data_IF_439183592479
#
_entry.id   IF_439183592479
#
_cell.length_a   1.000
_cell.length_b   1.000
_cell.length_c   1.000
_cell.angle_alpha   90.00
_cell.angle_beta   90.00
_cell.angle_gamma   90.00
#
_symmetry.space_group_name_H-M   'P 1'
#
loop_
_entity.id
_entity.type
_entity.pdbx_description
1 polymer ?
#
# COMPACT_ATOMS: atom_id res chain seq x y z
N UNK A 1 -19.75 11.47 8.96
CA UNK A 1 -18.25 10.94 7.98
C UNK A 1 -17.65 9.76 8.62
N UNK A 2 -17.14 10.13 9.68
CA UNK A 2 -16.09 9.38 10.33
C UNK A 2 -16.79 7.73 10.91
N UNK A 3 -17.83 8.37 11.41
CA UNK A 3 -18.97 7.33 11.53
C UNK A 3 -19.25 6.16 10.37
N UNK A 4 -19.23 6.87 9.34
CA UNK A 4 -19.55 5.88 8.00
C UNK A 4 -18.29 5.10 7.86
N UNK A 5 -16.96 5.56 8.06
CA UNK A 5 -15.59 4.48 7.91
C UNK A 5 -15.65 3.74 9.68
N UNK A 6 -16.59 3.49 10.51
CA UNK A 6 -16.33 2.84 11.75
C UNK A 6 -15.30 3.24 12.58
N UNK A 7 -15.31 4.75 12.79
CA UNK A 7 -13.76 5.41 13.25
C UNK A 7 -14.20 5.71 14.89
N UNK A 8 -15.27 6.34 15.12
CA UNK A 8 -15.77 6.67 16.11
C UNK A 8 -15.38 6.13 17.41
N UNK A 9 -15.74 4.64 17.17
CA UNK A 9 -15.96 3.68 18.37
C UNK A 9 -14.89 2.92 18.31
N UNK A 10 -13.76 3.04 17.96
CA UNK A 10 -12.39 2.40 17.62
C UNK A 10 -10.94 3.20 17.54
N UNK A 11 -11.10 4.45 17.36
CA UNK A 11 -9.95 5.54 17.40
C UNK A 11 -10.35 6.82 17.50
N UNK A 12 -9.32 7.93 17.45
CA UNK A 12 -9.51 9.11 17.62
C UNK A 12 -10.13 10.28 16.51
N UNK A 13 -10.50 9.35 15.65
CA UNK A 13 -11.02 9.93 14.18
C UNK A 13 -9.59 10.31 13.41
N UNK A 14 -8.50 10.50 13.84
CA UNK A 14 -6.72 10.79 12.97
C UNK A 14 -6.54 9.60 12.19
N UNK A 15 -6.72 10.51 10.73
CA UNK A 15 -5.97 10.01 9.30
C UNK A 15 -4.62 9.81 9.48
N UNK A 16 -4.66 8.47 9.33
CA UNK A 16 -3.08 7.73 9.53
C UNK A 16 -2.34 7.56 7.76
N UNK A 17 -3.03 7.41 7.00
CA UNK A 17 -2.33 7.31 5.79
C UNK A 17 -3.01 8.33 4.87
N UNK A 18 -2.15 8.63 4.07
CA UNK A 18 -2.56 9.62 2.29
C UNK A 18 -2.21 8.97 1.35
N UNK A 19 -2.75 9.14 0.26
CA UNK A 19 -1.98 8.63 -1.09
C UNK A 19 -3.09 9.09 -2.27
N UNK A 20 -2.41 10.09 -2.87
CA UNK A 20 -2.78 10.93 -4.09
C UNK A 20 -3.26 9.61 -5.20
N UNK A 21 -4.44 9.59 -6.28
CA UNK A 21 -4.90 8.98 -7.25
C UNK A 21 -3.44 9.48 -8.36
N UNK A 22 -2.89 8.46 -9.27
CA UNK A 22 -1.98 8.26 -10.32
C UNK A 22 -2.29 9.89 -11.65
N UNK A 23 -3.57 10.34 -11.87
CA UNK A 23 -4.04 11.30 -12.25
C UNK A 23 -3.59 12.84 -11.39
N UNK A 24 -3.60 12.65 -9.65
CA UNK A 24 -3.64 13.86 -9.16
C UNK A 24 -4.81 14.83 -8.66
N UNK A 25 -5.64 14.41 -9.32
CA UNK A 25 -7.59 14.70 -8.95
C UNK A 25 -7.93 14.26 -7.76
N UNK A 26 -7.68 13.07 -7.21
CA UNK A 26 -8.26 12.56 -5.84
C UNK A 26 -7.59 12.30 -4.71
N UNK A 27 -7.51 12.32 -3.98
CA UNK A 27 -6.49 11.41 -2.87
C UNK A 27 -7.80 10.82 -1.58
N UNK A 28 -6.80 10.08 -1.08
CA UNK A 28 -7.38 8.96 -0.30
C UNK A 28 -6.71 8.59 1.11
N UNK A 29 -7.90 9.39 2.47
CA UNK A 29 -7.28 9.47 3.89
C UNK A 29 -7.96 7.83 4.48
N UNK A 30 -6.55 7.04 4.69
CA UNK A 30 -7.20 5.79 5.66
C UNK A 30 -7.11 6.17 6.76
N UNK A 31 -8.47 5.14 7.63
CA UNK A 31 -8.57 5.46 9.15
C UNK A 31 -8.41 4.32 9.95
N UNK A 32 -8.36 3.79 11.05
CA UNK A 32 -8.13 2.65 11.80
C UNK A 32 -9.33 1.09 10.81
N UNK A 33 -9.90 1.81 10.71
CA UNK A 33 -10.87 0.13 9.88
C UNK A 33 -12.20 0.99 8.69
N UNK A 34 -11.27 1.68 7.95
CA UNK A 34 -12.18 2.28 6.34
C UNK A 34 -11.21 3.71 5.91
N UNK A 35 -11.24 3.71 4.64
CA UNK A 35 -10.28 5.02 3.84
C UNK A 35 -11.78 5.77 3.74
N UNK A 36 -11.39 6.82 3.05
CA UNK A 36 -12.07 8.24 2.32
C UNK A 36 -11.49 8.64 1.18
N UNK A 37 -12.35 8.44 0.19
CA UNK A 37 -12.06 9.15 -0.94
C UNK A 37 -12.50 10.82 -1.36
N UNK A 38 -11.34 11.53 -1.64
CA UNK A 38 -11.92 12.57 -2.08
C UNK A 38 -11.46 13.33 -2.64
N UNK A 39 -12.36 14.38 -3.71
CA UNK A 39 -11.80 14.94 -4.70
C UNK A 39 -10.50 16.37 -4.40
N UNK A 40 -10.33 16.91 -5.44
CA UNK A 40 -8.99 17.97 -5.53
C UNK A 40 -9.83 19.27 -4.53
N UNK A 41 -10.69 19.23 -4.68
CA UNK A 41 -11.57 19.98 -3.79
C UNK A 41 -12.28 19.91 -2.73
N UNK A 42 -11.13 18.76 -1.50
CA UNK A 42 -11.97 18.25 -0.51
C UNK A 42 -12.65 17.88 -0.14
N UNK A 43 -13.81 17.89 -1.29
CA UNK A 43 -15.03 17.09 -0.94
C UNK A 43 -15.03 15.57 -1.04
N UNK A 44 -15.51 14.74 0.24
CA UNK A 44 -15.90 13.00 0.11
C UNK A 44 -16.75 12.48 -0.63
N UNK A 45 -15.97 12.04 -1.99
CA UNK A 45 -17.13 11.07 -2.91
C UNK A 45 -17.48 9.90 -2.31
N UNK A 46 -16.97 8.61 -1.98
CA UNK A 46 -16.57 7.63 -1.56
C UNK A 46 -16.19 6.82 -0.36
N UNK A 47 -16.52 5.68 0.40
CA UNK A 47 -15.62 5.38 1.55
C UNK A 47 -15.47 4.01 1.10
N UNK A 48 -14.13 2.90 1.74
CA UNK A 48 -13.78 2.19 1.86
C UNK A 48 -13.71 1.34 2.98
N UNK A 49 -14.64 0.27 2.63
CA UNK A 49 -14.33 -0.67 4.11
C UNK A 49 -14.55 -2.41 3.98
N UNK A 50 -13.41 -2.93 4.35
CA UNK A 50 -13.37 -4.15 3.48
C UNK A 50 -14.02 -5.23 4.85
N UNK A 51 -14.70 -5.49 4.15
CA UNK A 51 -15.62 -6.93 4.36
C UNK A 51 -15.49 -8.34 4.60
N UNK A 52 -15.48 -8.68 5.67
CA UNK A 52 -15.43 -8.38 6.71
C UNK A 52 -14.99 -7.04 7.43
N UNK A 53 -15.45 -6.08 7.77
CA UNK A 53 -14.33 -4.94 9.04
C UNK A 53 -13.52 -5.66 9.37
N UNK A 54 -11.77 -5.10 9.39
CA UNK A 54 -10.70 -5.71 9.86
C UNK A 54 -9.81 -3.76 9.91
N UNK A 55 -8.87 -4.04 10.84
CA UNK A 55 -7.85 -2.83 10.45
C UNK A 55 -7.21 -2.74 9.79
N UNK A 56 -7.31 -1.61 9.17
CA UNK A 56 -6.26 -1.11 8.01
C UNK A 56 -4.67 -0.63 8.49
N UNK A 57 -3.51 -1.59 7.66
CA UNK A 57 -2.29 -0.82 8.23
C UNK A 57 -1.79 -0.43 6.74
N UNK A 58 -1.69 -0.43 5.53
CA UNK A 58 -1.28 0.09 4.61
C UNK A 58 -2.35 0.58 3.18
N UNK A 59 -2.09 1.07 2.70
CA UNK A 59 -2.73 1.61 1.73
C UNK A 59 -2.11 1.85 0.01
N UNK A 60 -2.43 1.67 -0.95
CA UNK A 60 -1.84 1.63 -1.98
C UNK A 60 -3.01 2.41 -3.09
N UNK A 61 -2.56 3.15 -4.39
CA UNK A 61 -3.03 3.67 -5.34
C UNK A 61 -2.49 3.59 -6.57
N UNK A 62 -2.66 2.64 -7.94
CA UNK A 62 -2.52 2.69 -8.95
C UNK A 62 -3.30 2.61 -10.15
N UNK A 63 -2.76 1.64 -10.94
CA UNK A 63 -3.24 1.61 -12.13
C UNK A 63 -3.35 0.01 -12.86
N UNK A 64 -4.33 -0.69 -13.30
CA UNK A 64 -3.93 -1.79 -14.35
C UNK A 64 -4.58 -1.16 -15.51
N UNK A 65 -3.73 -1.18 -16.40
CA UNK A 65 -3.91 -0.23 -17.54
C UNK A 65 -4.44 0.94 -17.52
N UNK A 66 -5.87 1.22 -17.78
CA UNK A 66 -6.33 2.44 -17.82
C UNK A 66 -7.43 2.55 -16.36
N UNK A 67 -7.68 1.48 -15.69
CA UNK A 67 -7.92 1.38 -14.50
C UNK A 67 -7.40 1.97 -13.00
N UNK A 68 -7.94 3.01 -12.45
CA UNK A 68 -7.87 3.34 -11.06
C UNK A 68 -8.06 2.43 -10.35
N UNK A 69 -6.99 1.83 -9.58
CA UNK A 69 -7.28 0.71 -8.50
C UNK A 69 -7.11 1.25 -7.02
N UNK A 70 -7.65 1.16 -5.96
CA UNK A 70 -7.15 1.61 -4.34
C UNK A 70 -7.09 0.34 -3.89
N UNK A 71 -6.03 0.12 -3.21
CA UNK A 71 -5.69 -1.67 -2.44
C UNK A 71 -5.41 -0.84 -0.42
N UNK A 72 -6.34 -1.62 0.12
CA UNK A 72 -5.59 -1.86 1.11
C UNK A 72 -5.02 -2.87 1.90
N UNK A 73 -3.82 -2.90 2.76
CA UNK A 73 -3.82 -4.38 4.10
C UNK A 73 -4.67 -4.59 4.93
N UNK A 74 -4.71 -5.40 5.48
CA UNK A 74 -5.77 -5.79 6.49
C UNK A 74 -4.99 -6.69 7.91
N UNK A 75 -5.52 -6.37 9.16
CA UNK A 75 -5.45 -7.23 10.36
C UNK A 75 -5.51 -8.62 10.50
N UNK A 76 -5.99 -8.77 9.29
CA UNK A 76 -7.05 -10.10 8.87
C UNK A 76 -6.20 -11.02 8.23
N UNK A 77 -4.98 -10.50 7.27
CA UNK A 77 -3.77 -10.82 6.68
C UNK A 77 -4.61 -10.70 4.87
N UNK A 78 -5.16 -10.02 4.73
CA UNK A 78 -5.56 -9.65 3.47
C UNK A 78 -5.16 -8.31 2.35
N UNK A 79 -5.34 -8.51 1.34
CA UNK A 79 -5.21 -6.93 0.66
C UNK A 79 -6.30 -7.09 -0.30
N UNK A 80 -7.09 -5.81 -0.35
CA UNK A 80 -8.66 -6.30 -0.69
C UNK A 80 -8.34 -4.82 -1.97
N UNK A 81 -8.64 -5.16 -2.99
CA UNK A 81 -8.60 -4.09 -3.99
C UNK A 81 -10.15 -3.38 -4.13
N UNK A 82 -10.28 -2.06 -4.31
CA UNK A 82 -11.43 -1.63 -4.42
C UNK A 82 -11.06 -0.44 -5.86
N UNK A 83 -12.37 -0.75 -6.61
CA UNK A 83 -12.73 0.10 -7.61
C UNK A 83 -13.44 1.57 -7.10
N UNK A 84 -12.57 3.21 -7.27
CA UNK A 84 -12.86 4.20 -6.62
C UNK A 84 -14.06 4.85 -7.32
N UNK A 85 -14.09 4.49 -8.77
CA UNK A 85 -15.30 4.78 -9.70
C UNK A 85 -16.51 4.37 -9.12
N UNK A 86 -16.86 2.94 -9.21
CA UNK A 86 -18.14 2.05 -9.19
C UNK A 86 -17.87 1.88 -7.72
N UNK A 87 -19.41 2.65 -7.25
CA UNK A 87 -19.97 2.27 -5.92
C UNK A 87 -21.38 2.13 -5.33
N UNK A 88 -21.16 1.28 -4.01
CA UNK A 88 -22.61 0.57 -4.12
C UNK A 88 -23.21 1.98 -3.68
N UNK A 89 -24.88 2.09 -3.45
CA UNK A 89 -25.74 2.77 -2.69
C UNK A 89 -25.11 2.55 -1.12
N UNK A 90 -25.54 3.69 -0.37
CA UNK A 90 -25.17 3.89 0.90
C UNK A 90 -26.77 3.39 1.88
N UNK A 91 -26.14 2.32 2.95
CA UNK A 91 -28.08 2.14 3.46
C UNK A 91 -28.41 2.77 3.90
N UNK A 92 -28.06 4.36 4.06
CA UNK A 92 -28.94 5.81 4.53
C UNK A 92 -28.29 7.06 3.59
N UNK A 93 -29.42 7.82 3.62
CA UNK A 93 -29.02 8.86 2.73
C UNK A 93 -28.29 10.54 3.64
N UNK A 94 -27.31 9.63 4.41
CA UNK A 94 -26.42 10.64 5.15
C UNK A 94 -25.51 9.90 5.05
N UNK A 95 -24.94 8.96 4.51
CA UNK A 95 -24.04 7.97 4.18
C UNK A 95 -23.08 8.49 3.42
N UNK A 96 -21.78 8.51 2.86
CA UNK A 96 -21.47 8.54 1.79
C UNK A 96 -21.13 6.90 0.79
N UNK A 97 -21.36 6.97 0.03
CA UNK A 97 -21.68 5.43 -1.31
C UNK A 97 -20.13 4.94 -1.01
N UNK A 98 -20.73 3.54 -0.74
CA UNK A 98 -19.19 2.79 -0.79
C UNK A 98 -18.54 1.79 -2.08
N UNK A 99 -17.79 2.76 -1.62
CA UNK A 99 -16.95 1.51 -3.18
C UNK A 99 -16.44 0.18 -3.34
N UNK A 100 -16.82 0.04 -4.00
CA UNK A 100 -16.97 -1.41 -5.00
C UNK A 100 -15.70 -2.16 -4.41
N UNK A 101 -15.67 -3.39 -4.12
CA UNK A 101 -14.50 -4.17 -3.88
C UNK A 101 -14.26 -5.28 -4.86
N UNK A 102 -13.48 -5.56 -5.93
CA UNK A 102 -13.21 -5.65 -6.80
C UNK A 102 -12.51 -7.73 -6.85
N UNK A 103 -11.37 -7.15 -5.83
CA UNK A 103 -10.70 -8.05 -5.76
C UNK A 103 -10.19 -8.40 -4.17
N UNK A 104 -9.56 -9.50 -3.79
CA UNK A 104 -9.08 -9.80 -2.80
C UNK A 104 -7.66 -11.03 -3.10
N UNK A 105 -6.26 -10.97 -2.03
CA UNK A 105 -5.12 -11.53 -2.20
C UNK A 105 -5.50 -11.81 -0.57
N UNK A 106 -4.97 -13.16 -0.16
CA UNK A 106 -5.14 -13.53 1.19
C UNK A 106 -5.69 -14.09 1.75
N UNK A 107 -5.62 -13.21 3.37
CA UNK A 107 -6.61 -13.51 4.47
C UNK A 107 -6.75 -15.41 4.62
N UNK A 108 -7.59 -15.74 5.29
CA UNK A 108 -7.45 -17.12 5.95
C UNK A 108 -8.35 -18.01 5.40
N UNK A 109 -8.42 -17.90 4.36
CA UNK A 109 -9.46 -18.30 2.84
C UNK A 109 -7.97 -18.96 1.99
N UNK A 110 -6.90 -18.48 1.91
CA UNK A 110 -5.81 -18.20 1.19
C UNK A 110 -4.34 -18.41 2.05
N UNK A 111 -4.58 -18.85 3.73
CA UNK A 111 -3.98 -19.75 4.35
C UNK A 111 -2.83 -18.71 4.57
N UNK A 112 -3.59 -17.13 4.88
CA UNK A 112 -2.76 -16.41 5.81
C UNK A 112 -3.53 -15.69 6.83
N UNK A 113 -2.89 -16.30 7.97
CA UNK A 113 -3.89 -15.28 9.42
C UNK A 113 -3.01 -14.35 10.05
N UNK A 114 -2.12 -13.79 9.71
CA UNK A 114 -1.14 -12.87 10.03
C UNK A 114 -1.28 -11.54 9.60
N UNK A 115 -1.00 -10.35 10.00
CA UNK A 115 -1.71 -8.99 9.52
C UNK A 115 -0.47 -8.31 8.43
N UNK A 116 -1.16 -8.23 7.45
CA UNK A 116 -0.03 -7.87 6.06
C UNK A 116 0.03 -6.09 6.65
N UNK A 117 1.55 -6.32 7.06
CA UNK A 117 1.80 -4.63 7.84
C UNK A 117 1.89 -3.55 6.26
N UNK A 118 2.57 -3.97 5.72
CA UNK A 118 2.97 -3.32 4.49
C UNK A 118 2.95 -3.87 3.30
N UNK A 119 2.41 -3.78 2.32
CA UNK A 119 2.61 -4.56 0.65
C UNK A 119 2.68 -3.50 -0.71
N UNK A 120 3.17 -4.12 -1.42
CA UNK A 120 3.42 -3.42 -2.92
C UNK A 120 2.89 -4.44 -4.59
N UNK A 121 2.69 -3.01 -4.84
CA UNK A 121 1.78 -3.95 -6.17
C UNK A 121 2.80 -3.21 -7.17
N UNK A 122 3.09 -3.96 -8.04
CA UNK A 122 3.97 -3.97 -9.11
C UNK A 122 3.16 -4.38 -10.37
N UNK A 123 2.61 -3.22 -11.08
CA UNK A 123 1.99 -4.03 -12.55
C UNK A 123 3.16 -3.91 -13.70
N UNK A 124 2.92 -5.17 -13.98
CA UNK A 124 3.67 -5.76 -15.02
C UNK A 124 3.02 -5.44 -16.46
N UNK A 125 3.29 -4.60 -17.74
CA UNK A 125 2.91 -4.52 -18.80
C UNK A 125 3.39 -5.74 -19.68
N UNK A 126 2.81 -6.52 -20.40
CA UNK A 126 3.15 -7.79 -21.29
C UNK A 126 2.70 -7.85 -22.31
N UNK A 127 3.65 -8.70 -23.34
CA UNK A 127 4.04 -8.30 -25.03
C UNK A 127 2.44 -8.41 -25.49
N UNK A 128 2.01 -8.54 -25.44
CA UNK A 128 0.16 -8.77 -25.68
C UNK A 128 -0.63 -7.30 -25.60
N UNK A 129 -0.03 -6.36 -24.74
CA UNK A 129 -0.65 -4.79 -24.34
C UNK A 129 -1.27 -5.21 -22.87
N UNK A 130 -1.55 -6.43 -22.48
CA UNK A 130 -2.28 -6.83 -20.98
C UNK A 130 -1.63 -6.48 -20.02
N UNK A 131 -2.10 -6.36 -18.83
CA UNK A 131 -1.33 -6.10 -17.50
C UNK A 131 -1.56 -7.52 -16.72
N UNK A 132 -0.76 -7.84 -16.50
CA UNK A 132 -0.36 -8.64 -15.17
C UNK A 132 0.21 -7.74 -13.46
N UNK A 133 -0.08 -8.54 -12.64
CA UNK A 133 0.58 -7.85 -11.68
C UNK A 133 1.60 -8.39 -10.81
N UNK A 134 2.38 -8.09 -9.93
CA UNK A 134 3.07 -8.73 -8.77
C UNK A 134 2.48 -8.31 -6.98
N UNK A 135 2.25 -9.07 -6.23
CA UNK A 135 1.62 -8.52 -4.90
C UNK A 135 2.72 -8.98 -4.03
N UNK A 136 3.52 -7.76 -3.58
CA UNK A 136 4.33 -8.83 -2.08
C UNK A 136 4.11 -7.83 -1.04
N UNK A 137 3.31 -8.92 -0.36
CA UNK A 137 2.98 -8.53 1.02
C UNK A 137 4.00 -8.67 2.66
N UNK A 138 4.51 -8.16 2.80
CA UNK A 138 5.04 -8.21 4.31
C UNK A 138 3.94 -8.51 5.69
N UNK A 139 4.41 -9.49 6.49
CA UNK A 139 3.34 -10.00 7.04
C UNK A 139 4.05 -9.99 8.92
N UNK A 140 3.11 -9.46 9.84
CA UNK A 140 4.04 -9.84 10.85
C UNK A 140 4.05 -10.72 11.86
N UNK A 141 3.90 -11.98 11.13
CA UNK A 141 4.68 -13.75 11.11
C UNK A 141 6.06 -13.61 10.71
N UNK A 142 6.54 -12.90 10.35
CA UNK A 142 7.76 -12.80 9.48
C UNK A 142 7.78 -13.45 8.00
N UNK A 143 6.55 -13.50 7.62
CA UNK A 143 6.75 -13.81 5.72
C UNK A 143 6.52 -13.19 5.05
N UNK A 144 7.58 -12.35 3.86
CA UNK A 144 7.49 -12.08 2.73
C UNK A 144 6.70 -12.87 1.66
N UNK A 145 5.75 -12.63 1.81
CA UNK A 145 4.93 -13.56 0.43
C UNK A 145 4.63 -12.80 -1.00
N UNK A 146 4.79 -13.81 -2.09
CA UNK A 146 5.06 -12.81 -3.35
C UNK A 146 3.19 -13.58 -4.57
N UNK A 147 2.54 -12.76 -4.73
CA UNK A 147 1.40 -13.24 -5.22
C UNK A 147 1.54 -12.62 -6.54
N UNK A 148 1.50 -13.61 -7.87
CA UNK A 148 1.80 -13.85 -8.93
C UNK A 148 0.14 -13.29 -9.56
N UNK A 149 0.05 -12.26 -10.36
CA UNK A 149 -1.51 -11.75 -10.81
C UNK A 149 -1.92 -12.01 -12.17
N UNK A 150 -2.47 -12.81 -12.72
CA UNK A 150 -2.64 -12.75 -13.90
C UNK A 150 -3.35 -11.89 -14.86
N UNK A 151 -3.39 -11.18 -16.10
CA UNK A 151 -4.41 -10.13 -16.94
C UNK A 151 -6.11 -10.66 -17.06
N UNK A 152 -6.03 -11.96 -17.15
CA UNK A 152 -7.56 -12.63 -17.57
C UNK A 152 -8.26 -12.29 -15.84
N UNK A 153 -7.62 -12.28 -14.29
CA UNK A 153 -7.61 -12.48 -13.30
C UNK A 153 -8.40 -10.67 -13.09
N UNK A 154 -7.36 -10.00 -13.41
CA UNK A 154 -7.49 -8.04 -13.46
C UNK A 154 -8.47 -8.10 -14.36
N UNK A 155 -8.77 -8.51 -15.73
CA UNK A 155 -10.37 -7.93 -16.50
C UNK A 155 -11.82 -8.76 -15.84
N UNK A 156 -11.12 -9.60 -15.01
CA UNK A 156 -12.34 -10.02 -14.46
C UNK A 156 -12.53 -9.57 -13.36
N UNK A 157 -13.72 -8.49 -13.52
CA UNK A 157 -14.26 -7.68 -12.17
C UNK A 157 -15.19 -8.76 -11.58
N UNK A 158 -15.52 -8.28 -10.22
CA UNK A 158 -16.59 -9.24 -9.60
C UNK A 158 -17.59 -9.25 -9.68
N UNK A 159 -18.40 -10.55 -9.82
CA UNK A 159 -20.12 -10.00 -10.01
C UNK A 159 -20.79 -9.36 -8.57
N UNK A 160 -21.77 -8.79 -8.83
CA UNK A 160 -22.15 -7.96 -7.85
C UNK A 160 -22.21 -8.96 -6.56
N UNK A 161 -22.40 -10.08 -5.79
CA UNK A 161 -22.13 -10.36 -4.86
C UNK A 161 -21.13 -9.95 -4.29
N UNK A 162 -19.78 -10.64 -4.37
CA UNK A 162 -19.03 -11.83 -3.98
C UNK A 162 -17.99 -11.13 -4.44
N UNK A 163 -16.57 -10.71 -3.49
CA UNK A 163 -14.84 -9.95 -3.71
C UNK A 163 -14.32 -11.38 -4.30
N UNK A 164 -13.84 -11.39 -5.33
CA UNK A 164 -12.92 -12.71 -6.15
C UNK A 164 -11.73 -12.26 -5.63
N UNK A 165 -11.63 -13.96 -4.79
CA UNK A 165 -10.09 -13.85 -4.39
C UNK A 165 -8.82 -14.70 -5.85
N UNK A 166 -8.46 -13.56 -5.83
CA UNK A 166 -7.48 -13.82 -7.20
C UNK A 166 -5.81 -13.83 -6.96
N UNK A 167 -5.03 -13.89 -7.62
CA UNK A 167 -3.33 -14.31 -7.80
C UNK A 167 -3.42 -15.37 -7.22
N UNK A 168 -2.41 -15.91 -7.89
CA UNK A 168 -1.39 -17.20 -7.42
C UNK A 168 -0.13 -17.18 -6.27
N UNK A 169 -0.20 -18.00 -5.70
CA UNK A 169 1.06 -17.73 -4.42
C UNK A 169 2.46 -18.35 -5.41
N UNK A 170 3.46 -17.40 -5.57
CA UNK A 170 4.26 -17.72 -6.19
C UNK A 170 5.48 -18.32 -5.26
N UNK A 171 5.65 -17.80 -4.21
CA UNK A 171 6.56 -17.93 -2.86
C UNK A 171 6.45 -17.73 -1.59
N UNK A 172 6.99 -17.65 -0.65
CA UNK A 172 7.26 -17.56 0.59
C UNK A 172 8.50 -17.34 0.79
N UNK A 173 9.20 -16.39 2.00
CA UNK A 173 10.64 -15.85 2.07
C UNK A 173 10.12 -15.78 3.89
N UNK A 174 10.59 -16.52 5.22
CA UNK A 174 10.73 -16.74 6.36
C UNK A 174 11.43 -15.76 6.63
N UNK A 175 11.39 -14.67 7.57
CA UNK A 175 12.90 -13.55 8.28
C UNK A 175 13.17 -14.10 9.09
N UNK A 176 11.75 -15.18 10.42
CA UNK A 176 12.27 -15.18 11.63
C UNK A 176 11.55 -13.91 12.36
N UNK A 177 11.53 -12.49 11.85
CA UNK A 177 11.09 -11.34 12.58
C UNK A 177 10.12 -10.59 11.88
N UNK A 178 9.07 -10.31 12.84
CA UNK A 178 8.08 -9.17 12.49
C UNK A 178 8.17 -8.02 11.56
N UNK A 179 8.18 -8.43 10.35
CA UNK A 179 8.74 -7.00 9.20
C UNK A 179 7.05 -6.01 9.46
N UNK A 180 7.41 -4.49 9.37
CA UNK A 180 6.91 -3.74 9.61
C UNK A 180 6.56 -2.89 8.61
N UNK A 181 7.68 -2.83 7.92
CA UNK A 181 7.53 -2.20 5.97
C UNK A 181 8.60 -2.84 4.86
N UNK A 182 8.24 -2.71 3.82
CA UNK A 182 8.55 -3.26 2.48
C UNK A 182 8.51 -2.26 1.66
N UNK A 183 9.31 -2.09 0.95
CA UNK A 183 9.51 -2.02 -0.28
C UNK A 183 9.75 -3.12 -1.60
N UNK A 184 9.40 -2.75 -2.64
CA UNK A 184 9.61 -3.63 -3.77
C UNK A 184 9.62 -2.77 -5.10
N UNK A 185 10.04 -3.07 -6.17
CA UNK A 185 10.27 -2.46 -7.39
C UNK A 185 10.84 -3.59 -8.50
N UNK A 186 10.35 -2.99 -9.56
CA UNK A 186 10.68 -4.04 -10.87
C UNK A 186 12.35 -3.39 -11.51
N UNK A 187 13.47 -4.35 -10.77
CA UNK A 187 14.33 -4.38 -11.48
C UNK A 187 14.52 -4.02 -13.10
N UNK A 188 15.41 -2.99 -13.49
CA UNK A 188 15.37 -3.07 -15.14
C UNK A 188 17.04 -4.18 -15.47
N UNK A 189 16.67 -4.83 -16.73
CA UNK A 189 18.07 -5.57 -17.01
C UNK A 189 19.52 -4.63 -16.70
N UNK A 190 20.79 -5.17 -16.78
CA UNK A 190 21.82 -4.65 -16.88
C UNK A 190 22.04 -3.97 -18.32
N UNK A 191 21.45 -2.77 -18.17
CA UNK A 191 22.64 -2.22 -19.73
C UNK A 191 24.05 -2.39 -19.79
N UNK A 192 24.02 -2.76 -21.22
CA UNK A 192 25.21 -3.29 -21.79
C UNK A 192 26.71 -2.39 -21.30
N UNK A 193 26.00 -0.67 -21.61
CA UNK A 193 26.86 0.42 -21.03
C UNK A 193 27.48 0.77 -19.37
N UNK A 194 26.36 0.18 -18.39
CA UNK A 194 26.99 0.14 -17.47
C UNK A 194 28.16 -0.58 -17.10
N UNK A 195 29.13 -0.86 -17.89
CA UNK A 195 30.42 -1.04 -17.36
C UNK A 195 30.85 0.64 -16.71
N UNK A 196 30.65 0.21 -15.25
CA UNK A 196 31.33 1.44 -14.71
C UNK A 196 32.70 1.56 -15.32
N UNK A 197 32.90 2.58 -15.77
CA UNK A 197 34.40 3.51 -16.12
C UNK A 197 34.51 3.48 -14.88
N UNK A 198 35.70 2.76 -14.47
CA UNK A 198 36.43 2.88 -13.44
C UNK A 198 37.20 4.26 -13.65
N UNK A 199 36.16 5.30 -13.25
CA UNK A 199 36.80 6.87 -13.07
C UNK A 199 37.30 6.25 -11.70
N UNK A 200 38.66 6.30 -11.73
CA UNK A 200 39.59 6.20 -10.63
C UNK A 200 39.10 7.60 -9.85
N UNK A 201 38.48 6.93 -8.22
CA UNK A 201 38.26 8.02 -7.42
C UNK A 201 39.42 8.45 -7.20
N UNK A 202 39.84 9.69 -8.11
CA UNK A 202 40.87 10.60 -7.87
C UNK A 202 40.56 11.52 -6.43
N UNK A 203 41.59 10.83 -5.30
CA UNK A 203 41.67 11.73 -4.31
C UNK A 203 40.66 12.83 -3.94
N UNK A 204 39.92 12.10 -3.10
CA UNK A 204 39.22 12.56 -2.03
C UNK A 204 40.04 12.94 -0.87
N UNK A 205 40.73 14.25 -0.92
CA UNK A 205 41.72 14.60 -0.15
C UNK A 205 41.06 15.55 0.72
N UNK A 206 41.06 14.96 2.29
CA UNK A 206 41.02 15.69 3.29
C UNK A 206 39.87 15.94 3.97
N UNK A 207 39.76 15.10 4.79
CA UNK A 207 39.10 15.83 6.47
C UNK A 207 40.33 14.84 6.78
N UNK A 208 40.84 16.36 7.13
CA UNK A 208 42.14 16.29 8.67
C UNK A 208 41.39 16.92 9.33
N UNK A 209 41.48 15.51 10.79
CA UNK A 209 40.71 15.56 11.91
C UNK A 209 41.48 17.03 13.20
N UNK A 210 40.38 18.02 13.67
CA UNK A 210 41.14 18.53 14.62
C UNK A 210 40.02 17.73 15.62
N UNK A 211 40.37 16.99 16.43
CA UNK A 211 39.73 16.89 18.05
C UNK A 211 40.26 18.37 18.76
N UNK A 212 38.94 19.25 18.85
CA UNK A 212 39.70 20.09 20.22
C UNK A 212 39.01 19.86 21.19
N UNK A 213 39.44 18.76 22.15
CA UNK A 213 38.51 18.86 23.30
C UNK A 213 38.77 20.00 24.36
N UNK A 214 37.73 20.57 24.62
CA UNK A 214 37.15 20.91 26.48
C UNK A 214 37.66 22.81 26.76
N UNK A 215 36.92 23.45 27.06
CA UNK A 215 37.50 24.00 27.99
C UNK A 215 35.93 24.25 28.71
N UNK A 216 35.69 24.11 30.26
CA UNK A 216 35.26 24.66 31.33
C UNK A 216 34.97 25.85 31.74
N UNK A 217 34.40 26.44 31.88
CA UNK A 217 33.91 27.68 32.89
C UNK A 217 33.08 28.33 33.37
N UNK A 218 33.21 27.92 34.44
CA UNK A 218 32.32 28.06 35.84
C UNK A 218 32.46 29.93 35.91
N UNK A 219 31.45 30.91 36.65
CA UNK A 219 31.54 31.74 37.28
C UNK A 219 30.15 32.40 37.94
N UNK A 220 29.87 32.24 38.84
CA UNK A 220 28.81 33.48 39.94
C UNK A 220 29.24 34.85 39.50
N UNK A 221 27.87 35.18 40.31
CA UNK A 221 27.16 36.87 40.60
C UNK A 221 26.97 37.33 39.83
N UNK A 222 25.57 37.80 39.78
CA UNK A 222 25.43 39.31 40.94
C UNK A 222 23.62 39.17 41.22
#
# INVERSE_FOLDING_TARGET
>A
MLEGVKETKHSTGEGRRVRWSPSGSDFVVAFERGAVVFGEDSKARCRIIATPPSKIHQLWWGLFGTKEVIAISTEDGRVVFFDPTTTQDAPDDNNLPLARAVWQIGGRAAGVSGRVKDFEVLALDTEDGSVSAVVVTASSDGAVRVWYVDAEQLAQGSSKADVKQIGTLVGTHDTGDRITCLRAFVMLPPQEDDDFQDNEVDEFGGFNGEEDSSLSGSEDET
#
